data_IF_205502743814
#
_entry.id   IF_205502743814
#
_cell.length_a   1.000
_cell.length_b   1.000
_cell.length_c   1.000
_cell.angle_alpha   90.00
_cell.angle_beta   90.00
_cell.angle_gamma   90.00
#
_symmetry.space_group_name_H-M   'P 1'
#
loop_
_entity.id
_entity.type
_entity.pdbx_description
1 polymer ?
#
# COMPACT_ATOMS: atom_id res chain seq x y z
N UNK A 1 -12.61 22.29 -15.11
CA UNK A 1 -12.07 23.36 -14.09
C UNK A 1 -10.77 22.81 -13.35
N UNK A 2 -10.20 24.11 -13.73
CA UNK A 2 -8.76 23.60 -13.57
C UNK A 2 -7.89 23.70 -11.77
N UNK A 3 -7.87 22.78 -11.40
CA UNK A 3 -7.24 22.44 -10.13
C UNK A 3 -6.49 23.15 -9.50
N UNK A 4 -6.61 24.15 -8.39
CA UNK A 4 -5.55 24.75 -7.83
C UNK A 4 -4.02 23.83 -7.86
N UNK A 5 -3.14 24.73 -8.00
CA UNK A 5 -1.84 24.54 -8.02
C UNK A 5 -1.62 23.74 -6.77
N UNK A 6 -1.03 22.61 -6.09
CA UNK A 6 -0.73 22.88 -4.63
C UNK A 6 0.03 23.20 -3.72
N UNK A 7 0.56 24.88 -4.07
CA UNK A 7 2.03 25.34 -4.12
C UNK A 7 1.83 25.36 -2.40
N UNK A 8 0.29 25.95 -2.12
CA UNK A 8 0.12 26.90 -0.54
C UNK A 8 -1.21 26.21 -0.26
N UNK A 9 -1.15 24.62 0.24
CA UNK A 9 -2.23 24.06 0.90
C UNK A 9 -2.67 24.76 2.10
N UNK A 10 -4.15 24.77 2.26
CA UNK A 10 -4.94 25.31 3.07
C UNK A 10 -5.72 24.31 4.28
N UNK A 11 -5.21 24.47 5.37
CA UNK A 11 -5.98 23.33 6.57
C UNK A 11 -7.46 23.91 5.89
N UNK A 12 -8.33 22.72 6.22
CA UNK A 12 -10.08 22.66 6.10
C UNK A 12 -10.61 22.02 6.78
N UNK A 13 -10.24 21.19 7.53
CA UNK A 13 -10.63 20.56 8.54
C UNK A 13 -10.25 19.25 9.30
N UNK A 14 -9.85 18.52 10.44
CA UNK A 14 -9.35 17.70 10.76
C UNK A 14 -10.45 16.32 11.27
N UNK A 15 -10.53 15.05 10.68
CA UNK A 15 -11.42 14.25 10.92
C UNK A 15 -10.47 13.38 11.99
N UNK A 16 -10.97 13.19 13.20
CA UNK A 16 -10.22 12.64 14.17
C UNK A 16 -9.90 11.03 14.42
N UNK A 17 -8.96 10.59 14.63
CA UNK A 17 -8.33 9.61 14.81
C UNK A 17 -8.84 8.48 16.11
N UNK A 18 -8.90 7.49 16.45
CA UNK A 18 -8.81 6.62 17.76
C UNK A 18 -8.30 7.49 18.74
N UNK A 19 -8.55 7.86 20.01
CA UNK A 19 -7.93 8.35 21.07
C UNK A 19 -6.95 7.26 21.90
N UNK A 20 -5.91 7.88 22.42
CA UNK A 20 -4.87 6.25 23.20
C UNK A 20 -4.10 5.35 22.20
N UNK A 21 -4.50 5.58 21.05
CA UNK A 21 -3.72 4.78 20.06
C UNK A 21 -2.51 5.07 19.82
N UNK A 22 -2.09 5.94 20.00
CA UNK A 22 -0.96 6.64 19.36
C UNK A 22 -0.64 6.81 17.62
N UNK A 23 0.66 6.31 17.42
CA UNK A 23 0.75 5.93 15.79
C UNK A 23 -0.41 5.01 15.24
N UNK A 24 -1.15 4.28 15.86
CA UNK A 24 -2.08 2.97 15.27
C UNK A 24 -3.62 3.84 15.58
N UNK A 25 -3.78 4.96 16.00
CA UNK A 25 -5.06 5.57 16.15
C UNK A 25 -5.56 6.55 14.85
N UNK A 26 -4.32 6.60 14.16
CA UNK A 26 -4.76 7.37 12.59
C UNK A 26 -5.34 6.35 11.26
N UNK A 27 -5.79 7.25 10.31
CA UNK A 27 -5.87 6.69 9.01
C UNK A 27 -4.50 6.02 8.77
N UNK A 28 -4.09 4.89 8.74
CA UNK A 28 -3.50 4.01 8.29
C UNK A 28 -3.48 4.25 5.97
N UNK A 29 -4.53 4.63 5.61
CA UNK A 29 -4.91 4.52 4.41
C UNK A 29 -6.44 5.19 4.45
N UNK A 30 -6.45 6.07 3.13
CA UNK A 30 -7.63 6.67 2.74
C UNK A 30 -7.80 6.47 1.20
N UNK A 31 -9.43 5.83 1.24
CA UNK A 31 -9.17 6.18 -0.61
C UNK A 31 -10.60 6.64 -0.98
N UNK A 32 -10.57 7.85 -1.78
CA UNK A 32 -11.60 8.58 -2.66
C UNK A 32 -12.56 7.99 -3.57
N UNK A 33 -13.94 7.82 -3.59
CA UNK A 33 -14.45 7.66 -4.54
C UNK A 33 -15.70 9.06 -4.96
N UNK A 34 -15.95 9.30 -6.46
CA UNK A 34 -16.77 10.11 -6.94
C UNK A 34 -17.97 8.96 -6.45
N UNK A 35 -19.61 9.56 -6.25
CA UNK A 35 -20.77 9.04 -6.03
C UNK A 35 -20.93 8.82 -7.32
N UNK A 36 -20.92 9.61 -8.76
CA UNK A 36 -20.71 9.28 -9.97
C UNK A 36 -20.20 7.77 -10.48
N UNK A 37 -19.02 7.47 -10.00
CA UNK A 37 -18.38 5.95 -10.05
C UNK A 37 -19.32 4.74 -9.41
N UNK A 38 -19.57 5.29 -8.31
CA UNK A 38 -19.94 4.07 -7.59
C UNK A 38 -21.35 3.91 -8.23
N UNK A 39 -21.65 2.28 -8.00
CA UNK A 39 -23.01 1.98 -9.13
C UNK A 39 -24.35 2.48 -8.39
N UNK A 40 -24.65 2.80 -7.04
CA UNK A 40 -25.36 3.56 -6.36
C UNK A 40 -25.14 4.62 -5.29
N UNK A 41 -24.58 5.23 -5.55
CA UNK A 41 -23.99 6.63 -4.90
C UNK A 41 -24.49 7.42 -5.69
N UNK A 42 -24.24 8.75 -4.82
CA UNK A 42 -25.58 9.95 -4.96
C UNK A 42 -24.07 10.83 -5.96
N UNK A 43 -24.69 10.65 -7.15
CA UNK A 43 -23.38 11.39 -8.13
C UNK A 43 -22.74 12.82 -8.12
N UNK A 44 -23.86 13.73 -6.80
CA UNK A 44 -23.09 15.08 -6.61
C UNK A 44 -22.05 15.02 -5.34
N UNK A 45 -21.89 13.58 -4.70
CA UNK A 45 -21.15 13.63 -3.47
C UNK A 45 -19.95 12.60 -4.04
N UNK A 46 -18.89 12.95 -3.00
CA UNK A 46 -17.11 12.11 -2.94
C UNK A 46 -17.80 11.64 -1.43
N UNK A 47 -16.81 10.43 -1.85
CA UNK A 47 -16.85 9.65 -0.28
C UNK A 47 -15.30 8.89 -0.09
N UNK A 48 -15.05 9.08 1.04
CA UNK A 48 -13.44 8.68 1.48
C UNK A 48 -14.18 7.84 2.63
N UNK A 49 -13.31 6.39 1.98
CA UNK A 49 -13.03 5.71 3.04
C UNK A 49 -11.78 5.54 3.88
N UNK A 50 -11.68 5.17 5.14
CA UNK A 50 -10.46 5.24 5.71
C UNK A 50 -10.65 4.07 7.09
N UNK A 51 -9.32 3.93 7.72
CA UNK A 51 -9.55 3.37 8.72
C UNK A 51 -9.78 4.36 10.14
N UNK A 52 -10.10 3.85 11.04
CA UNK A 52 -10.20 4.29 12.41
C UNK A 52 -9.92 3.63 13.21
N UNK A 53 -8.57 4.29 13.29
CA UNK A 53 -7.45 3.08 14.44
C UNK A 53 -7.22 1.88 13.65
N UNK A 54 -7.65 0.83 15.28
CA UNK A 54 -7.25 -0.32 15.06
C UNK A 54 -8.72 -1.31 15.32
N UNK A 55 -10.19 -0.34 15.49
CA UNK A 55 -10.99 -1.07 15.54
C UNK A 55 -12.58 -0.59 14.75
N UNK A 56 -12.37 0.12 13.41
CA UNK A 56 -12.89 -0.01 12.11
C UNK A 56 -12.52 0.82 10.76
N UNK A 57 -13.49 0.49 9.90
CA UNK A 57 -13.77 1.19 8.84
C UNK A 57 -14.25 2.17 8.86
N UNK A 58 -14.28 3.41 8.57
CA UNK A 58 -15.20 4.32 8.33
C UNK A 58 -15.65 5.18 6.92
N UNK A 59 -16.73 5.19 6.55
CA UNK A 59 -17.31 6.26 5.17
C UNK A 59 -17.38 7.49 5.66
N UNK A 60 -16.84 8.14 4.83
CA UNK A 60 -17.19 10.17 5.48
C UNK A 60 -17.52 10.64 4.02
N UNK A 61 -18.28 11.38 3.83
CA UNK A 61 -18.94 12.21 2.82
C UNK A 61 -18.12 13.52 2.78
N UNK A 62 -17.21 14.03 2.22
CA UNK A 62 -16.08 14.91 1.72
C UNK A 62 -16.15 15.67 0.59
N UNK A 63 -17.86 16.02 0.09
CA UNK A 63 -18.20 16.53 -0.82
C UNK A 63 -17.44 17.88 -0.60
N UNK A 64 -17.95 18.51 0.58
CA UNK A 64 -17.54 20.16 1.50
C UNK A 64 -16.31 19.48 2.07
N UNK A 65 -14.86 19.68 1.53
CA UNK A 65 -14.29 19.23 2.70
C UNK A 65 -13.57 19.43 3.70
N UNK A 66 -13.96 20.91 3.59
CA UNK A 66 -14.16 21.63 5.09
C UNK A 66 -15.42 21.11 6.11
N UNK A 67 -16.47 20.53 5.50
CA UNK A 67 -16.86 19.96 7.08
C UNK A 67 -17.59 18.51 6.26
N UNK A 68 -16.45 17.51 6.35
CA UNK A 68 -16.41 16.11 6.78
C UNK A 68 -17.67 15.28 7.83
N UNK A 69 -18.70 14.69 7.13
CA UNK A 69 -19.37 14.25 7.59
C UNK A 69 -19.12 12.53 7.78
N UNK A 70 -19.38 11.83 8.55
CA UNK A 70 -19.17 10.05 8.34
C UNK A 70 -20.74 9.63 7.87
N UNK A 71 -20.74 8.77 7.24
CA UNK A 71 -22.07 8.51 6.74
C UNK A 71 -22.46 6.89 6.95
N UNK A 72 -21.19 6.36 7.39
CA UNK A 72 -21.06 5.03 7.37
C UNK A 72 -20.42 4.30 8.49
N UNK A 73 -20.16 3.39 9.18
CA UNK A 73 -18.80 2.33 9.74
C UNK A 73 -19.24 1.01 9.84
N UNK A 74 -17.89 0.56 9.55
CA UNK A 74 -17.88 -1.25 9.80
C UNK A 74 -16.74 -1.16 10.65
N UNK A 75 -17.67 -2.38 12.13
CA UNK A 75 -17.29 -2.19 13.33
C UNK A 75 -18.03 -2.47 14.02
N UNK A 76 -17.80 -3.50 15.21
CA UNK A 76 -16.27 -3.30 15.55
C UNK A 76 -15.55 -4.08 14.96
N UNK A 77 -14.17 -3.85 14.87
CA UNK A 77 -13.11 -4.69 14.67
C UNK A 77 -11.85 -5.28 15.28
N UNK A 78 -10.67 -5.63 14.68
CA UNK A 78 -9.62 -5.84 15.34
C UNK A 78 -8.41 -5.73 14.70
N UNK A 79 -7.18 -4.80 14.52
CA UNK A 79 -6.32 -4.76 13.92
C UNK A 79 -6.47 -3.97 12.41
N UNK A 80 -7.29 -3.44 12.49
CA UNK A 80 -7.62 -2.38 10.89
C UNK A 80 -6.91 -1.67 10.46
N UNK A 81 -6.43 -1.79 8.89
CA UNK A 81 -4.96 -1.00 8.45
C UNK A 81 -5.07 -0.85 7.11
N UNK A 82 -4.94 -1.61 6.07
CA UNK A 82 -5.09 -1.02 4.70
C UNK A 82 -6.35 -1.48 4.17
N UNK A 83 -6.96 -0.52 3.28
CA UNK A 83 -8.20 -0.82 2.24
C UNK A 83 -7.59 -1.03 0.75
N UNK A 84 -8.67 -1.26 0.21
CA UNK A 84 -8.80 -1.10 -1.19
C UNK A 84 -10.00 -0.69 -1.32
N UNK A 85 -10.55 0.11 -2.81
CA UNK A 85 -11.67 0.29 -3.00
C UNK A 85 -11.95 0.28 -4.22
N UNK A 86 -12.80 -0.35 -5.26
CA UNK A 86 -13.34 -0.14 -6.57
C UNK A 86 -14.27 0.73 -6.69
N UNK A 87 -13.74 2.14 -7.17
CA UNK A 87 -15.00 3.12 -7.18
C UNK A 87 -15.79 2.59 -8.27
N UNK A 88 -15.32 1.44 -9.44
CA UNK A 88 -16.88 1.43 -10.72
C UNK A 88 -17.64 0.43 -9.93
N UNK A 89 -17.33 -0.61 -9.21
CA UNK A 89 -18.07 -1.82 -8.36
C UNK A 89 -18.49 -1.97 -7.05
N UNK A 90 -17.75 -0.62 -6.33
CA UNK A 90 -18.05 -0.27 -5.11
C UNK A 90 -17.65 -1.59 -4.41
N UNK A 91 -17.21 -2.51 -4.69
CA UNK A 91 -16.27 -3.87 -3.99
C UNK A 91 -15.19 -3.31 -3.21
N UNK A 92 -15.07 -3.32 -1.90
CA UNK A 92 -13.82 -2.69 -0.76
C UNK A 92 -13.33 -4.10 -0.43
N UNK A 93 -11.87 -4.25 -0.24
CA UNK A 93 -10.99 -5.16 0.29
C UNK A 93 -10.05 -4.24 1.29
N UNK A 94 -10.94 -4.79 2.42
CA UNK A 94 -10.89 -4.29 3.61
C UNK A 94 -9.62 -5.17 5.32
N UNK A 95 -8.54 -4.30 5.14
CA UNK A 95 -8.05 -5.41 6.28
C UNK A 95 -8.28 -5.20 7.39
N UNK A 96 -8.44 -6.40 7.88
CA UNK A 96 -8.97 -6.54 9.59
C UNK A 96 -8.77 -7.78 10.01
N UNK A 97 -8.92 -8.13 11.46
CA UNK A 97 -9.05 -9.21 12.41
C UNK A 97 -10.27 -9.07 12.74
N UNK A 98 -10.64 -9.95 12.71
CA UNK A 98 -12.36 -10.64 13.77
C UNK A 98 -12.26 -11.93 14.88
N UNK A 99 -12.98 -11.94 15.45
CA UNK A 99 -12.92 -12.92 16.43
C UNK A 99 -13.01 -14.07 15.49
N UNK A 100 -12.61 -15.71 16.05
CA UNK A 100 -12.28 -16.92 15.84
C UNK A 100 -11.21 -16.95 14.31
N UNK A 101 -11.23 -15.86 13.73
CA UNK A 101 -9.39 -15.89 12.95
C UNK A 101 -8.38 -15.90 13.45
N UNK A 102 -7.53 -16.98 13.27
CA UNK A 102 -6.11 -17.33 13.74
C UNK A 102 -5.30 -16.53 13.69
N UNK A 103 -5.13 -14.83 12.72
CA UNK A 103 -4.30 -13.83 12.56
C UNK A 103 -4.77 -12.82 12.98
N UNK A 104 -4.26 -11.78 12.88
CA UNK A 104 -4.59 -10.17 13.20
C UNK A 104 -5.24 -9.46 12.70
N UNK A 105 -4.51 -9.88 11.22
CA UNK A 105 -5.02 -9.68 9.93
C UNK A 105 -5.39 -10.47 9.14
N UNK A 106 -6.52 -10.34 8.29
CA UNK A 106 -7.23 -11.10 7.13
C UNK A 106 -8.08 -9.93 5.97
N UNK A 107 -8.73 -10.26 5.11
CA UNK A 107 -9.36 -9.19 4.48
C UNK A 107 -10.99 -9.67 4.70
N UNK A 108 -12.11 -8.85 4.84
CA UNK A 108 -13.36 -8.72 4.95
C UNK A 108 -13.48 -7.81 3.56
N UNK A 109 -14.31 -8.45 2.91
CA UNK A 109 -14.66 -7.63 1.50
C UNK A 109 -16.38 -7.57 2.06
N UNK A 110 -16.22 -6.15 1.59
CA UNK A 110 -17.81 -5.71 1.06
C UNK A 110 -18.35 -4.51 0.37
N UNK A 111 -19.39 -5.16 0.07
CA UNK A 111 -19.96 -3.93 -1.27
C UNK A 111 -20.11 -2.54 -0.42
N UNK A 112 -19.74 -1.99 -1.41
CA UNK A 112 -19.87 -0.15 -0.99
C UNK A 112 -20.40 0.29 -1.99
N UNK A 113 -20.85 -0.37 -2.65
CA UNK A 113 -21.73 0.42 -4.22
C UNK A 113 -22.84 1.70 -3.54
N UNK A 114 -23.28 1.05 -2.71
CA UNK A 114 -24.32 2.17 -1.76
C UNK A 114 -23.25 2.68 -0.36
N UNK A 115 -22.24 3.69 0.27
CA UNK A 115 -21.40 4.00 0.66
C UNK A 115 -22.33 4.19 1.97
N UNK A 116 -23.88 5.03 2.06
CA UNK A 116 -24.16 4.69 3.59
C UNK A 116 -24.85 3.21 3.91
N UNK A 117 -25.07 2.02 3.14
CA UNK A 117 -25.64 1.38 3.53
C UNK A 117 -24.64 -0.12 3.27
N UNK A 118 -23.22 -0.20 3.95
CA UNK A 118 -21.94 -1.67 3.33
C UNK A 118 -22.75 -2.65 3.43
N UNK A 119 -22.27 -3.51 2.67
CA UNK A 119 -23.11 -5.34 2.69
C UNK A 119 -22.02 -5.67 2.41
N UNK A 120 -21.82 -6.84 3.74
CA UNK A 120 -20.56 -7.57 3.67
C UNK A 120 -20.95 -9.00 2.61
N UNK A 121 -19.87 -9.00 2.44
CA UNK A 121 -19.50 -10.34 1.15
C UNK A 121 -19.22 -11.75 1.71
N UNK A 122 -17.56 -11.67 2.36
CA UNK A 122 -17.18 -12.18 2.56
C UNK A 122 -15.67 -12.57 3.11
N UNK A 123 -15.26 -13.15 4.01
CA UNK A 123 -13.69 -12.91 4.49
C UNK A 123 -12.94 -14.31 3.67
N UNK A 124 -12.03 -13.55 3.69
CA UNK A 124 -10.50 -14.03 2.95
C UNK A 124 -9.70 -14.12 3.74
N UNK A 125 -8.48 -15.34 3.35
CA UNK A 125 -7.37 -15.39 3.90
C UNK A 125 -6.48 -16.34 3.17
N UNK A 126 -5.26 -16.27 3.71
CA UNK A 126 -4.40 -18.07 3.43
C UNK A 126 -5.09 -19.21 4.07
N UNK A 127 -5.49 -20.31 3.86
CA UNK A 127 -5.83 -21.82 4.43
C UNK A 127 -4.65 -21.82 5.44
N UNK A 128 -5.12 -21.65 6.39
CA UNK A 128 -4.59 -21.71 7.70
C UNK A 128 -5.10 -20.56 8.98
N UNK A 129 -5.00 -19.96 7.95
CA UNK A 129 -6.10 -18.39 8.98
C UNK A 129 -7.21 -18.88 9.61
N UNK A 130 -8.17 -19.50 8.79
CA UNK A 130 -9.30 -19.45 9.33
C UNK A 130 -9.50 -20.19 10.43
N UNK A 131 -10.88 -19.94 10.93
CA UNK A 131 -11.51 -20.71 12.24
C UNK A 131 -11.38 -22.10 12.02
N UNK A 132 -10.66 -23.10 13.28
CA UNK A 132 -11.12 -24.65 12.83
C UNK A 132 -9.28 -24.84 12.52
N UNK A 133 -8.58 -24.23 12.00
CA UNK A 133 -7.57 -24.74 10.91
C UNK A 133 -6.30 -25.36 12.20
N UNK A 134 -5.31 -25.91 11.97
CA UNK A 134 -4.52 -26.69 13.20
C UNK A 134 -3.31 -26.29 12.15
N UNK A 135 -2.23 -26.75 13.42
CA UNK A 135 -1.19 -26.12 12.72
C UNK A 135 -0.93 -24.96 12.94
N UNK A 136 0.67 -24.31 12.50
CA UNK A 136 1.02 -22.74 12.86
C UNK A 136 0.05 -22.32 11.98
N UNK A 137 -0.42 -21.16 12.43
CA UNK A 137 -0.93 -19.67 11.67
C UNK A 137 0.01 -19.16 10.56
N UNK A 138 -0.71 -19.22 9.57
CA UNK A 138 0.38 -18.47 8.22
C UNK A 138 0.19 -16.73 8.89
N UNK A 139 1.18 -15.98 7.94
CA UNK A 139 1.62 -14.99 8.35
C UNK A 139 0.06 -13.64 8.27
N UNK A 140 0.47 -12.57 8.60
CA UNK A 140 -0.94 -11.98 8.24
C UNK A 140 -1.20 -11.27 7.24
N UNK A 141 -2.04 -11.06 6.65
CA UNK A 141 -2.23 -9.31 5.59
C UNK A 141 -1.87 -8.52 6.00
N UNK A 142 -1.46 -7.39 5.06
CA UNK A 142 -0.99 -6.37 4.81
C UNK A 142 -1.61 -5.30 4.39
N UNK A 143 -1.76 -5.96 3.15
CA UNK A 143 -2.39 -4.84 1.42
C UNK A 143 -3.00 -5.70 0.78
N UNK A 144 -4.47 -5.81 0.54
CA UNK A 144 -4.60 -5.47 -0.73
C UNK A 144 -4.66 -4.84 -1.71
N UNK A 145 -4.56 -5.06 -3.01
CA UNK A 145 -4.52 -4.53 -4.64
C UNK A 145 -5.45 -5.07 -5.86
N UNK A 146 -6.28 -4.25 -5.79
CA UNK A 146 -7.40 -4.84 -7.33
C UNK A 146 -6.81 -4.00 -8.44
N UNK A 147 -6.88 -4.76 -9.70
CA UNK A 147 -7.19 -4.46 -10.93
C UNK A 147 -8.40 -4.16 -11.10
N UNK A 148 -9.50 -4.24 -10.61
CA UNK A 148 -10.88 -4.56 -10.78
C UNK A 148 -11.56 -5.08 -11.99
N UNK A 149 -12.55 -4.90 -12.70
CA UNK A 149 -12.98 -6.04 -13.24
C UNK A 149 -12.00 -6.37 -14.76
N UNK A 150 -11.53 -4.76 -15.11
CA UNK A 150 -10.89 -5.38 -16.47
C UNK A 150 -9.50 -6.62 -16.31
N UNK A 151 -8.74 -6.23 -15.03
CA UNK A 151 -7.63 -6.85 -14.69
C UNK A 151 -7.90 -8.82 -14.28
N UNK A 152 -9.35 -8.26 -13.70
CA UNK A 152 -9.51 -9.77 -12.99
C UNK A 152 -8.74 -10.00 -11.94
N UNK A 153 -8.03 -9.80 -11.09
CA UNK A 153 -7.46 -9.99 -10.29
C UNK A 153 -7.31 -9.18 -8.96
N UNK A 154 -6.97 -10.04 -7.73
CA UNK A 154 -6.36 -9.08 -6.28
C UNK A 154 -5.41 -9.79 -6.04
N UNK A 155 -3.96 -8.76 -5.76
CA UNK A 155 -2.74 -9.22 -5.34
C UNK A 155 -3.20 -8.60 -3.53
N UNK A 156 -2.70 -10.10 -3.09
CA UNK A 156 -2.24 -10.08 -1.20
C UNK A 156 -1.06 -9.95 -1.02
N UNK A 157 -0.69 -8.71 -0.43
CA UNK A 157 0.85 -9.10 0.25
C UNK A 157 0.62 -9.07 1.71
N UNK A 158 1.50 -10.43 2.07
CA UNK A 158 1.12 -11.03 3.62
C UNK A 158 2.92 -10.54 4.41
N UNK A 159 2.90 -10.20 5.83
CA UNK A 159 4.08 -10.47 5.95
C UNK A 159 4.73 -8.75 6.00
N UNK A 160 5.19 -7.95 7.06
CA UNK A 160 5.70 -7.15 6.85
C UNK A 160 7.23 -7.14 6.68
N UNK A 161 8.20 -7.43 7.61
CA UNK A 161 9.27 -7.53 7.10
C UNK A 161 9.93 -9.19 7.80
N UNK A 162 9.46 -10.26 7.66
CA UNK A 162 9.50 -11.58 7.62
C UNK A 162 8.06 -12.63 6.70
N UNK A 163 8.36 -13.42 6.83
CA UNK A 163 7.53 -14.52 6.33
C UNK A 163 6.37 -14.24 4.92
N UNK A 164 7.42 -13.05 3.97
CA UNK A 164 6.71 -12.51 3.06
C UNK A 164 6.12 -13.64 2.18
N UNK A 165 5.00 -13.09 1.88
CA UNK A 165 3.81 -14.13 0.78
C UNK A 165 3.42 -12.74 -0.22
N UNK A 166 3.17 -12.81 -1.54
CA UNK A 166 2.62 -12.19 -2.10
C UNK A 166 1.75 -13.58 -3.03
N UNK A 167 0.21 -13.17 -2.66
CA UNK A 167 -0.88 -14.53 -3.13
C UNK A 167 -1.75 -13.46 -4.59
N UNK A 168 -1.91 -14.61 -5.68
CA UNK A 168 -2.43 -13.43 -6.63
C UNK A 168 -3.66 -14.35 -7.18
N UNK A 169 -4.88 -13.65 -7.05
CA UNK A 169 -6.13 -14.22 -6.97
C UNK A 169 -6.74 -13.66 -8.07
N UNK A 170 -7.76 -14.58 -8.41
CA UNK A 170 -8.86 -14.24 -9.55
C UNK A 170 -10.13 -13.63 -8.41
N UNK A 171 -10.03 -12.19 -9.19
CA UNK A 171 -11.20 -11.43 -8.70
C UNK A 171 -12.67 -12.61 -8.68
N UNK A 172 -13.08 -12.27 -9.83
CA UNK A 172 -14.63 -12.83 -9.97
C UNK A 172 -14.49 -14.47 -9.50
N UNK A 173 -13.91 -15.47 -9.01
CA UNK A 173 -14.06 -16.31 -8.39
C UNK A 173 -13.53 -16.32 -6.67
N UNK A 174 -13.22 -15.17 -6.31
CA UNK A 174 -12.74 -14.79 -5.27
C UNK A 174 -14.74 -14.26 -4.78
N UNK A 175 -15.14 -13.87 -5.69
CA UNK A 175 -16.57 -12.94 -5.16
C UNK A 175 -17.30 -13.86 -5.71
N UNK A 176 -17.72 -14.55 -6.28
CA UNK A 176 -18.78 -15.87 -6.53
C UNK A 176 -18.79 -16.82 -6.12
N UNK A 177 -17.55 -17.15 -5.81
CA UNK A 177 -17.46 -18.24 -4.77
C UNK A 177 -17.51 -18.54 -3.77
N UNK A 178 -17.89 -19.88 -3.22
CA UNK A 178 -18.76 -20.14 -1.73
C UNK A 178 -17.71 -19.23 -0.95
N UNK A 179 -18.51 -18.93 0.27
CA UNK A 179 -17.89 -18.04 1.12
C UNK A 179 -17.52 -18.55 2.21
N UNK A 180 -18.10 -19.60 2.68
CA UNK A 180 -17.40 -20.43 4.24
C UNK A 180 -15.94 -20.52 3.77
N UNK A 181 -15.10 -20.10 5.39
CA UNK A 181 -13.83 -20.08 5.07
C UNK A 181 -13.14 -21.64 4.94
N UNK A 182 -13.54 -22.10 4.33
CA UNK A 182 -12.96 -23.58 4.24
C UNK A 182 -11.57 -23.65 3.59
N UNK A 183 -10.99 -24.74 3.92
CA UNK A 183 -9.46 -24.99 3.02
C UNK A 183 -9.42 -24.97 1.72
N UNK A 184 -10.23 -25.58 1.26
CA UNK A 184 -11.13 -25.65 -0.43
C UNK A 184 -11.56 -24.27 -0.94
N UNK A 185 -12.54 -23.81 0.13
CA UNK A 185 -13.14 -22.31 -0.57
C UNK A 185 -11.76 -21.10 -0.93
N UNK A 186 -10.60 -21.02 0.11
CA UNK A 186 -10.10 -20.17 0.06
C UNK A 186 -8.99 -20.56 -0.33
N UNK A 187 -8.61 -21.72 -0.79
CA UNK A 187 -7.94 -21.96 -2.30
C UNK A 187 -8.35 -21.79 -3.50
N UNK A 188 -9.47 -21.84 -3.69
CA UNK A 188 -10.19 -22.25 -5.02
C UNK A 188 -9.92 -20.71 -6.04
N UNK A 189 -9.93 -19.64 -5.72
CA UNK A 189 -9.94 -18.42 -5.78
C UNK A 189 -8.18 -17.94 -6.24
N UNK A 190 -7.38 -19.03 -5.29
CA UNK A 190 -5.96 -18.72 -5.70
C UNK A 190 -5.14 -19.20 -6.99
N UNK A 191 -4.66 -18.48 -8.36
CA UNK A 191 -3.97 -18.78 -9.19
C UNK A 191 -2.42 -18.65 -9.29
N UNK A 192 -2.28 -18.27 -7.75
CA UNK A 192 -0.47 -18.15 -7.57
C UNK A 192 -0.43 -17.33 -6.40
N UNK A 193 1.45 -17.66 -6.35
CA UNK A 193 2.09 -17.23 -4.46
C UNK A 193 3.35 -17.25 -5.02
N UNK A 194 3.98 -16.44 -4.81
CA UNK A 194 5.59 -15.75 -4.15
C UNK A 194 5.51 -16.28 -2.67
N UNK A 195 6.34 -16.88 -2.20
CA UNK A 195 7.01 -17.12 -1.33
C UNK A 195 8.63 -16.32 -0.81
N UNK A 196 8.34 -15.17 -0.32
CA UNK A 196 9.59 -14.35 -0.71
C UNK A 196 10.46 -14.71 0.58
N UNK A 197 12.00 -14.48 0.55
CA UNK A 197 13.10 -15.02 1.23
C UNK A 197 13.06 -15.14 2.82
N UNK A 198 13.30 -15.33 3.63
CA UNK A 198 13.44 -15.54 4.92
C UNK A 198 13.78 -14.09 5.49
N UNK A 199 13.70 -13.22 6.10
CA UNK A 199 13.38 -12.26 7.07
C UNK A 199 13.22 -10.84 5.81
N UNK A 200 12.26 -10.96 4.81
CA UNK A 200 11.88 -9.99 3.88
C UNK A 200 9.86 -10.62 4.07
N UNK A 201 9.12 -9.14 3.76
CA UNK A 201 7.68 -9.59 4.05
C UNK A 201 7.58 -9.30 2.88
N UNK A 202 6.24 -8.27 2.30
CA UNK A 202 5.43 -8.11 1.36
C UNK A 202 4.30 -7.14 1.87
N UNK A 203 4.98 -6.04 1.98
CA UNK A 203 3.96 -5.11 2.55
C UNK A 203 3.15 -4.63 2.07
N UNK A 204 3.85 -4.18 0.16
CA UNK A 204 2.47 -3.67 -0.70
C UNK A 204 3.19 -4.82 -1.91
N UNK A 205 2.16 -5.25 -2.46
CA UNK A 205 2.15 -5.87 -3.72
C UNK A 205 1.84 -5.37 -4.84
N UNK A 206 2.58 -4.19 -5.40
CA UNK A 206 2.00 -3.44 -6.58
C UNK A 206 1.58 -3.87 -7.80
N UNK A 207 0.67 -4.53 -8.56
CA UNK A 207 0.90 -4.85 -10.42
C UNK A 207 1.21 -4.31 -11.33
N UNK A 208 2.46 -4.39 -12.22
CA UNK A 208 2.78 -3.99 -13.23
C UNK A 208 2.25 -4.42 -14.29
N UNK A 209 0.83 -4.34 -14.94
CA UNK A 209 0.99 -5.37 -15.87
C UNK A 209 1.25 -4.65 -17.35
N UNK A 210 1.52 -5.91 -18.59
CA UNK A 210 1.15 -5.19 -19.79
C UNK A 210 2.65 -3.90 -19.67
N UNK A 211 3.88 -4.70 -18.93
CA UNK A 211 5.22 -3.79 -19.49
C UNK A 211 5.31 -4.33 -21.16
N UNK A 212 6.03 -3.28 -21.51
CA UNK A 212 7.08 -3.42 -22.86
C UNK A 212 8.36 -4.04 -21.59
N UNK A 213 8.79 -4.83 -21.78
CA UNK A 213 10.21 -5.45 -21.87
C UNK A 213 11.32 -4.47 -22.47
N UNK A 214 12.73 -4.34 -21.77
CA UNK A 214 13.82 -3.15 -22.05
C UNK A 214 14.17 -3.16 -23.92
N UNK A 215 14.43 -2.63 -24.51
CA UNK A 215 14.31 -2.72 -26.17
C UNK A 215 15.76 -3.59 -26.12
N UNK A 216 16.84 -4.33 -25.44
CA UNK A 216 17.07 -5.24 -25.86
C UNK A 216 16.92 -6.45 -25.48
N UNK A 217 15.81 -6.72 -24.54
CA UNK A 217 14.94 -7.84 -24.68
C UNK A 217 13.76 -8.05 -25.44
N UNK A 218 14.13 -8.11 -26.30
CA UNK A 218 12.69 -8.77 -27.51
C UNK A 218 11.88 -9.83 -27.03
N UNK A 219 10.73 -9.73 -26.51
CA UNK A 219 10.91 -11.13 -26.70
C UNK A 219 9.99 -11.50 -28.26
N UNK A 220 10.17 -12.47 -28.71
CA UNK A 220 9.64 -12.86 -30.21
C UNK A 220 8.54 -13.34 -30.30
N UNK A 221 7.96 -13.65 -28.74
CA UNK A 221 6.41 -13.57 -29.03
C UNK A 221 5.43 -12.75 -28.97
N UNK A 222 6.65 -11.41 -29.11
CA UNK A 222 5.84 -9.79 -29.29
C UNK A 222 4.93 -9.58 -28.02
N UNK A 223 4.93 -10.16 -27.12
CA UNK A 223 4.31 -10.14 -25.71
C UNK A 223 4.86 -9.23 -24.71
N UNK A 224 3.94 -8.32 -24.11
CA UNK A 224 3.80 -7.34 -22.92
C UNK A 224 4.39 -9.03 -21.94
N UNK A 225 5.21 -8.24 -20.82
CA UNK A 225 5.01 -8.60 -19.97
C UNK A 225 4.33 -8.30 -18.56
N UNK A 226 3.82 -9.04 -17.86
CA UNK A 226 3.22 -9.02 -16.07
C UNK A 226 4.29 -9.00 -15.08
N UNK A 227 4.61 -8.16 -14.22
CA UNK A 227 5.52 -8.03 -12.98
C UNK A 227 4.58 -7.59 -11.70
N UNK A 228 4.95 -7.82 -10.49
CA UNK A 228 4.74 -6.90 -9.33
C UNK A 228 5.84 -6.40 -8.57
N UNK A 229 5.74 -4.79 -8.12
CA UNK A 229 6.80 -4.60 -7.52
C UNK A 229 6.47 -4.58 -5.86
N UNK A 230 6.90 -5.11 -5.18
CA UNK A 230 6.91 -5.98 -3.77
C UNK A 230 7.62 -4.99 -2.91
N UNK A 231 6.76 -4.17 -2.15
CA UNK A 231 8.16 -3.64 -1.05
C UNK A 231 7.92 -3.82 0.40
N UNK A 232 8.97 -3.96 1.28
CA UNK A 232 8.71 -4.86 2.15
C UNK A 232 8.34 -3.56 3.53
N UNK A 233 8.59 -3.78 5.01
CA UNK A 233 8.62 -2.79 5.88
C UNK A 233 9.18 -2.90 6.80
N UNK A 234 10.67 -2.13 6.65
CA UNK A 234 11.62 -2.05 8.07
C UNK A 234 10.53 -1.56 8.97
N UNK A 235 10.81 -2.39 10.73
CA UNK A 235 10.09 -2.34 11.69
C UNK A 235 10.84 -2.22 13.10
N UNK A 236 12.34 -1.98 12.64
CA UNK A 236 13.45 -1.68 13.45
C UNK A 236 14.47 -0.37 13.43
N UNK A 237 14.69 0.03 14.47
CA UNK A 237 15.28 1.64 14.05
C UNK A 237 16.86 1.07 13.97
N UNK A 238 17.69 2.11 13.27
CA UNK A 238 19.42 1.93 13.33
C UNK A 238 19.97 0.89 12.78
N UNK A 239 18.91 0.42 11.65
CA UNK A 239 19.71 -0.98 10.83
C UNK A 239 19.71 -2.30 11.80
N UNK A 240 18.79 -2.53 13.02
CA UNK A 240 18.77 -3.78 13.97
C UNK A 240 17.89 -4.83 13.38
N UNK A 241 18.18 -4.97 11.84
CA UNK A 241 17.02 -5.82 11.28
C UNK A 241 17.83 -6.46 10.39
N UNK A 242 17.16 -7.48 9.36
CA UNK A 242 17.50 -7.60 8.27
C UNK A 242 17.11 -6.31 7.07
N UNK A 243 17.58 -6.55 5.64
CA UNK A 243 17.31 -4.93 5.34
C UNK A 243 16.10 -5.40 4.27
N UNK A 244 15.61 -4.40 4.40
CA UNK A 244 13.79 -4.20 3.77
C UNK A 244 14.06 -3.67 2.48
N UNK A 245 13.94 -3.83 1.29
CA UNK A 245 13.69 -3.47 -0.08
C UNK A 245 12.54 -3.53 -1.24
N UNK A 246 13.17 -3.18 -2.12
CA UNK A 246 11.89 -3.15 -3.33
C UNK A 246 12.33 -4.45 -3.99
N UNK A 247 11.14 -4.98 -4.49
CA UNK A 247 11.53 -6.29 -5.24
C UNK A 247 10.90 -6.51 -6.19
N UNK A 248 11.17 -6.79 -7.71
CA UNK A 248 10.25 -7.17 -8.89
C UNK A 248 10.45 -8.30 -8.91
N UNK A 249 9.07 -9.39 -9.52
CA UNK A 249 8.74 -10.55 -9.39
C UNK A 249 8.10 -10.53 -10.85
N UNK A 250 8.41 -11.12 -11.95
CA UNK A 250 7.76 -11.74 -12.73
C UNK A 250 6.44 -12.75 -12.69
N UNK A 251 5.66 -11.90 -13.10
CA UNK A 251 4.23 -12.88 -12.89
C UNK A 251 3.72 -12.69 -14.36
N UNK A 252 4.30 -12.78 -15.41
CA UNK A 252 3.62 -13.49 -16.61
C UNK A 252 3.23 -14.79 -16.26
N UNK A 253 3.21 -15.63 -15.64
CA UNK A 253 2.78 -17.14 -15.41
C UNK A 253 2.78 -16.82 -14.26
N UNK A 254 1.52 -16.64 -14.02
CA UNK A 254 0.86 -16.15 -12.36
C UNK A 254 0.84 -17.30 -11.81
N UNK A 255 0.77 -18.67 -12.05
CA UNK A 255 1.04 -19.86 -11.53
C UNK A 255 2.21 -20.23 -10.67
N UNK A 256 3.26 -19.51 -11.44
CA UNK A 256 4.89 -19.46 -11.12
C UNK A 256 5.54 -17.93 -11.05
N UNK A 257 5.19 -17.20 -10.15
CA UNK A 257 6.04 -15.95 -9.77
C UNK A 257 7.49 -16.53 -9.82
N UNK A 258 8.21 -15.38 -10.11
CA UNK A 258 9.54 -15.41 -9.33
C UNK A 258 9.89 -14.05 -9.54
N UNK A 259 11.10 -13.86 -8.48
CA UNK A 259 11.71 -12.86 -8.02
C UNK A 259 13.28 -12.32 -8.96
N UNK A 260 12.97 -11.50 -9.72
CA UNK A 260 13.82 -10.71 -11.04
C UNK A 260 14.85 -9.95 -10.38
N UNK A 261 14.47 -9.30 -9.91
CA UNK A 261 15.53 -8.13 -9.66
C UNK A 261 15.13 -7.42 -7.57
N UNK A 262 15.60 -6.60 -7.06
CA UNK A 262 15.18 -5.80 -5.89
C UNK A 262 16.37 -4.59 -5.86
N UNK A 263 15.99 -3.34 -5.41
CA UNK A 263 16.52 -2.44 -5.23
C UNK A 263 16.59 -1.51 -3.87
N UNK A 264 17.64 -1.11 -3.13
CA UNK A 264 17.66 -0.15 -2.16
C UNK A 264 18.36 1.15 -2.10
N UNK A 265 18.08 1.71 -1.11
CA UNK A 265 19.26 2.45 -1.06
C UNK A 265 20.68 2.06 -0.16
N UNK A 266 21.77 2.38 -0.59
CA UNK A 266 22.75 2.12 0.03
C UNK A 266 23.04 2.64 1.47
N UNK A 267 23.31 1.84 3.03
CA UNK A 267 23.22 2.19 4.09
C UNK A 267 24.19 3.26 4.04
N UNK A 268 26.02 2.91 3.66
CA UNK A 268 26.49 3.76 3.46
C UNK A 268 26.80 5.38 2.78
N UNK A 269 25.57 5.48 1.59
CA UNK A 269 25.45 6.42 0.63
C UNK A 269 25.46 7.39 1.77
N UNK A 270 24.36 7.57 2.74
CA UNK A 270 24.19 9.14 3.67
C UNK A 270 24.53 8.53 5.32
N UNK A 271 24.68 7.60 5.50
CA UNK A 271 25.32 7.26 6.79
C UNK A 271 23.76 6.66 7.66
N UNK A 272 22.59 6.16 7.25
CA UNK A 272 21.41 6.26 7.41
C UNK A 272 21.28 5.21 8.48
N UNK A 273 22.32 4.29 8.93
CA UNK A 273 21.99 4.14 10.38
C UNK A 273 22.12 4.50 11.33
N UNK A 274 22.78 5.62 11.50
CA UNK A 274 23.36 6.51 12.17
C UNK A 274 22.62 7.73 12.65
N UNK A 275 21.93 8.38 11.55
CA UNK A 275 20.81 9.11 11.80
C UNK A 275 20.07 9.10 13.08
N UNK A 276 19.27 7.43 13.31
CA UNK A 276 18.26 7.60 13.87
C UNK A 276 17.17 6.96 13.17
N UNK A 277 16.13 6.07 13.96
CA UNK A 277 14.74 5.60 13.04
C UNK A 277 15.19 4.72 12.33
N UNK A 278 14.05 4.27 11.83
CA UNK A 278 13.83 3.08 10.77
C UNK A 278 14.72 3.81 9.38
N UNK A 279 15.58 2.26 8.93
CA UNK A 279 16.02 2.31 7.58
C UNK A 279 15.90 1.48 6.66
N UNK A 280 15.09 1.59 5.86
CA UNK A 280 14.53 0.96 4.71
C UNK A 280 13.25 0.86 4.45
N UNK A 281 12.49 0.38 3.17
CA UNK A 281 11.63 0.90 2.62
C UNK A 281 10.21 0.40 3.61
N UNK A 282 9.02 1.29 3.23
CA UNK A 282 7.52 0.84 3.75
C UNK A 282 6.59 0.78 2.81
N UNK A 283 6.12 1.79 1.68
CA UNK A 283 5.66 1.66 0.70
C UNK A 283 5.66 2.07 -0.05
N UNK A 284 4.74 1.49 -1.61
CA UNK A 284 5.12 2.49 -2.64
C UNK A 284 3.82 3.15 -2.75
N UNK A 285 3.76 4.18 -4.03
CA UNK A 285 2.61 4.35 -4.57
C UNK A 285 1.63 3.50 -4.97
N UNK A 286 0.44 3.36 -5.09
CA UNK A 286 -0.55 2.53 -5.06
C UNK A 286 -1.59 2.97 -6.38
N UNK A 287 -1.63 4.47 -6.83
CA UNK A 287 -2.29 4.53 -8.14
C UNK A 287 -1.79 3.99 -9.33
N UNK A 288 -2.71 3.80 -9.90
CA UNK A 288 -2.44 3.37 -11.87
C UNK A 288 -2.89 4.61 -12.63
N UNK A 289 -2.08 5.51 -12.48
CA UNK A 289 -2.21 7.16 -12.97
C UNK A 289 -1.27 6.76 -14.44
N UNK A 290 -1.90 7.24 -15.37
CA UNK A 290 -0.82 7.05 -16.71
C UNK A 290 0.50 7.73 -16.41
N UNK A 291 0.94 8.60 -16.13
CA UNK A 291 1.58 9.23 -15.80
C UNK A 291 2.95 8.42 -15.64
N UNK A 292 2.84 8.22 -14.64
CA UNK A 292 3.93 7.10 -13.64
C UNK A 292 3.99 5.64 -14.21
N UNK A 293 2.66 5.42 -14.20
CA UNK A 293 2.30 3.35 -14.13
C UNK A 293 3.42 3.05 -15.20
N UNK A 294 3.95 1.90 -15.24
CA UNK A 294 4.89 1.10 -15.79
C UNK A 294 6.46 1.66 -15.90
N UNK A 295 6.51 3.05 -15.62
CA UNK A 295 7.29 4.05 -15.64
C UNK A 295 8.12 4.54 -14.69
N UNK A 296 7.98 4.82 -13.80
CA UNK A 296 8.48 5.44 -12.48
C UNK A 296 7.19 4.89 -11.15
N UNK A 297 7.96 4.11 -10.06
CA UNK A 297 7.49 3.86 -8.96
C UNK A 297 8.10 4.90 -7.56
N UNK A 298 7.47 5.49 -6.51
CA UNK A 298 7.48 6.12 -5.61
C UNK A 298 7.83 4.86 -4.98
N UNK A 299 8.58 5.46 -3.80
CA UNK A 299 8.74 4.51 -2.64
C UNK A 299 9.44 5.17 -1.46
N UNK A 300 8.94 5.05 0.08
CA UNK A 300 8.54 5.55 0.77
C UNK A 300 10.23 4.90 1.86
N UNK A 301 10.66 5.34 2.07
CA UNK A 301 12.08 4.73 2.60
C UNK A 301 12.66 5.33 3.84
N UNK A 302 12.03 5.36 4.92
CA UNK A 302 11.82 5.72 6.42
C UNK A 302 12.69 6.97 6.20
N UNK A 303 13.91 7.31 7.15
CA UNK A 303 14.87 7.96 7.12
C UNK A 303 15.40 8.68 6.04
N UNK A 304 15.36 8.03 4.79
CA UNK A 304 16.20 8.32 3.55
C UNK A 304 15.41 9.14 2.74
N UNK A 305 14.31 8.77 3.22
CA UNK A 305 13.45 9.80 2.27
C UNK A 305 12.32 9.05 0.95
N UNK A 306 11.44 9.58 0.74
CA UNK A 306 10.68 9.62 -0.95
C UNK A 306 12.34 9.32 -1.85
N UNK A 307 11.81 8.03 -2.53
CA UNK A 307 12.93 7.51 -3.72
C UNK A 307 12.15 7.82 -5.14
N UNK A 308 12.27 8.06 -6.28
CA UNK A 308 11.86 7.67 -7.46
C UNK A 308 12.44 6.72 -8.32
N UNK A 309 12.07 5.47 -8.98
CA UNK A 309 12.50 4.28 -9.08
C UNK A 309 12.15 4.24 -10.81
N UNK A 310 12.88 4.18 -12.01
CA UNK A 310 12.62 3.73 -12.98
C UNK A 310 12.73 2.75 -13.39
N UNK A 311 11.51 2.31 -13.59
CA UNK A 311 11.23 0.67 -13.30
C UNK A 311 11.03 -0.01 -14.98
N UNK A 312 10.94 0.89 -16.07
CA UNK A 312 10.73 0.53 -17.60
C UNK A 312 11.74 -0.90 -17.84
N UNK A 313 13.06 -0.88 -17.16
CA UNK A 313 13.45 -1.95 -17.25
C UNK A 313 13.06 -2.59 -16.24
N UNK A 314 12.44 -3.73 -15.71
CA UNK A 314 12.21 -4.12 -14.55
C UNK A 314 13.05 -4.99 -14.37
N UNK A 315 14.16 -5.66 -14.64
CA UNK A 315 15.40 -6.43 -14.23
C UNK A 315 15.90 -5.38 -13.79
N UNK A 316 16.51 -4.10 -13.95
CA UNK A 316 17.39 -3.19 -13.75
C UNK A 316 16.60 -1.90 -13.29
N UNK A 317 16.08 -2.21 -11.89
CA UNK A 317 15.19 -0.54 -11.26
C UNK A 317 16.48 0.25 -10.98
N UNK A 318 16.58 1.38 -11.08
CA UNK A 318 17.21 2.47 -10.77
C UNK A 318 16.52 3.65 -10.04
N UNK A 319 17.07 4.35 -9.69
CA UNK A 319 16.75 5.64 -8.62
C UNK A 319 17.25 6.43 -9.73
N UNK A 320 15.83 7.36 -10.29
CA UNK A 320 16.14 8.70 -10.64
C UNK A 320 15.93 9.91 -10.28
N UNK A 321 15.62 10.44 -9.08
CA UNK A 321 15.48 11.32 -8.02
C UNK A 321 15.36 10.62 -6.65
N UNK A 322 15.30 11.69 -5.40
CA UNK A 322 14.90 11.70 -4.13
C UNK A 322 14.84 13.09 -3.54
N UNK A 323 13.66 12.81 -2.41
CA UNK A 323 13.55 13.95 -1.75
C UNK A 323 13.60 13.37 -0.09
N UNK A 324 14.72 14.30 0.83
CA UNK A 324 14.88 13.66 2.06
C UNK A 324 14.36 15.22 2.98
N UNK A 325 12.88 14.97 3.63
CA UNK A 325 12.70 16.26 4.47
C UNK A 325 13.69 16.37 5.70
N UNK A 326 13.58 17.50 5.83
CA UNK A 326 14.30 18.56 7.00
C UNK A 326 13.58 17.81 8.25
N UNK A 327 14.18 17.43 9.66
CA UNK A 327 13.85 17.60 10.61
C UNK A 327 13.34 18.85 11.12
N UNK A 328 11.93 19.04 11.76
CA UNK A 328 11.28 20.21 11.81
C UNK A 328 11.26 20.27 13.44
N UNK A 329 11.15 21.46 14.14
CA UNK A 329 10.80 21.17 15.74
C UNK A 329 9.73 20.58 16.05
N UNK A 330 8.48 19.82 15.57
CA UNK A 330 7.42 18.97 15.67
C UNK A 330 8.46 17.46 15.46
N UNK A 331 9.49 17.14 14.70
CA UNK A 331 9.95 15.62 14.48
C UNK A 331 10.03 14.75 15.90
N UNK A 332 9.13 14.44 15.94
CA UNK A 332 9.66 13.12 17.53
C UNK A 332 10.86 12.11 17.24
N UNK A 333 11.57 12.32 18.20
CA UNK A 333 12.61 11.21 18.27
C UNK A 333 12.29 9.34 18.35
N UNK A 334 13.21 8.88 17.93
CA UNK A 334 13.27 7.82 17.56
C UNK A 334 13.72 6.57 18.20
N UNK A 335 13.95 5.77 19.08
CA UNK A 335 14.61 5.62 20.41
C UNK A 335 15.22 3.66 20.25
N UNK A 336 16.59 3.51 20.49
CA UNK A 336 17.13 2.00 20.49
C UNK A 336 17.58 2.04 22.08
N UNK A 337 17.78 0.58 22.25
CA UNK A 337 18.22 0.18 23.91
C UNK A 337 19.41 0.00 23.40
N UNK A 338 20.35 1.10 24.48
CA UNK A 338 21.96 0.44 24.34
C UNK A 338 21.94 0.44 25.88
N UNK A 339 22.95 -0.78 25.98
CA UNK A 339 22.45 -0.81 27.57
C UNK A 339 22.04 -0.78 28.81
N UNK A 340 20.60 -1.31 28.24
CA UNK A 340 19.22 -0.92 29.25
C UNK A 340 19.02 0.28 29.42
N UNK A 341 19.57 1.33 29.00
CA UNK A 341 19.02 2.90 28.38
C UNK A 341 18.77 3.08 26.90
N UNK A 342 17.24 4.07 27.04
CA UNK A 342 17.32 4.77 25.81
C UNK A 342 18.08 5.62 25.16
N UNK A 343 18.65 5.30 24.37
CA UNK A 343 19.23 6.41 23.14
C UNK A 343 18.19 6.97 22.32
N UNK A 344 18.06 8.43 22.27
CA UNK A 344 16.97 8.87 21.22
C UNK A 344 17.44 9.93 20.26
N UNK A 345 16.99 9.76 18.84
CA UNK A 345 17.33 10.70 18.03
C UNK A 345 16.70 11.19 17.65
N UNK A 346 16.07 12.42 16.98
CA UNK A 346 15.02 12.75 16.00
C UNK A 346 15.84 12.79 14.60
N UNK A 347 14.77 12.38 14.21
CA UNK A 347 14.96 11.45 12.82
C UNK A 347 13.43 11.50 12.17
N UNK A 348 13.78 11.48 10.78
CA UNK A 348 12.56 11.99 10.32
C UNK A 348 11.92 10.38 9.72
N UNK A 349 10.97 9.82 9.35
CA UNK A 349 10.06 8.48 9.21
C UNK A 349 8.97 8.41 8.05
N UNK A 350 9.34 9.19 6.63
CA UNK A 350 8.45 9.37 5.73
C UNK A 350 8.35 7.73 5.55
N UNK A 351 7.03 7.36 5.61
CA UNK A 351 6.67 6.24 5.62
C UNK A 351 5.07 6.09 4.42
N UNK A 352 4.48 6.71 4.05
CA UNK A 352 3.91 6.59 3.13
C UNK A 352 4.12 7.89 1.66
N UNK A 353 3.86 7.40 0.06
CA UNK A 353 3.68 7.96 -0.64
C UNK A 353 2.49 7.80 -1.68
N UNK A 354 2.37 8.77 -1.98
CA UNK A 354 0.76 8.67 -3.46
C UNK A 354 1.30 9.50 -4.42
N UNK A 355 0.97 9.40 -5.03
CA UNK A 355 0.67 10.17 -6.38
C UNK A 355 -0.90 10.65 -6.99
N UNK A 356 -1.07 11.74 -7.72
CA UNK A 356 -2.15 12.15 -8.54
C UNK A 356 -2.35 12.06 -9.76
N UNK A 357 -3.64 12.22 -10.52
CA UNK A 357 -3.61 12.52 -12.05
C UNK A 357 -3.30 13.80 -12.81
N UNK A 358 -2.66 14.38 -11.84
CA UNK A 358 -1.87 15.62 -12.13
C UNK A 358 -0.46 15.55 -12.00
N UNK A 359 0.08 14.49 -11.72
CA UNK A 359 1.79 14.02 -11.42
C UNK A 359 2.10 14.65 -10.08
N UNK A 360 1.25 15.08 -8.98
CA UNK A 360 2.12 15.77 -7.93
C UNK A 360 2.07 14.33 -6.73
N UNK A 361 3.37 14.48 -6.18
CA UNK A 361 3.06 12.91 -5.50
C UNK A 361 3.25 13.80 -3.82
N UNK A 362 2.98 13.08 -2.84
CA UNK A 362 2.23 13.07 -1.85
C UNK A 362 2.95 12.46 -0.57
N UNK A 363 3.88 13.15 0.12
CA UNK A 363 4.96 12.20 0.85
C UNK A 363 4.59 12.53 2.00
N UNK A 364 3.97 11.51 3.17
CA UNK A 364 3.78 11.48 4.58
C UNK A 364 4.37 11.09 5.57
N UNK A 365 5.18 11.65 6.62
CA UNK A 365 5.49 11.15 7.79
C UNK A 365 5.27 11.15 9.04
N UNK A 366 5.67 9.81 9.46
CA UNK A 366 5.55 9.15 10.53
C UNK A 366 5.97 9.77 11.71
N UNK A 367 7.33 10.34 11.92
CA UNK A 367 7.92 11.13 12.88
C UNK A 367 7.35 12.86 13.00
N UNK A 368 6.22 12.87 12.13
CA UNK A 368 5.46 14.68 12.62
C UNK A 368 6.45 15.79 11.92
N UNK A 369 6.86 14.54 10.99
CA UNK A 369 7.14 15.98 10.31
C UNK A 369 6.13 16.54 9.05
N UNK A 370 5.39 16.46 9.34
CA UNK A 370 4.45 16.95 7.80
C UNK A 370 3.80 15.84 6.62
N UNK A 371 3.00 17.14 5.46
CA UNK A 371 2.75 16.45 4.59
C UNK A 371 3.57 17.06 3.49
N UNK A 372 4.37 16.30 2.54
CA UNK A 372 5.21 17.04 1.61
C UNK A 372 4.52 16.95 -0.02
N UNK A 373 3.96 17.90 -0.24
CA UNK A 373 3.95 18.16 -1.78
C UNK A 373 5.02 18.31 -3.42
N UNK A 374 5.31 17.08 -3.49
CA UNK A 374 6.46 17.14 -4.58
C UNK A 374 5.91 16.79 -6.34
N UNK A 375 6.69 17.59 -7.20
CA UNK A 375 6.99 17.30 -8.62
C UNK A 375 8.10 16.87 -8.90
N UNK A 376 8.34 15.91 -9.94
CA UNK A 376 9.24 16.07 -10.75
C UNK A 376 9.96 16.73 -11.51
N UNK A 377 11.54 16.91 -11.60
CA UNK A 377 11.93 17.99 -12.74
C UNK A 377 13.11 17.61 -13.44
N UNK A 378 13.17 18.05 -14.33
CA UNK A 378 14.82 17.65 -15.08
C UNK A 378 14.29 15.96 -16.06
N UNK A 379 15.66 15.70 -15.91
CA UNK A 379 15.66 14.52 -16.99
C UNK A 379 15.23 13.33 -16.20
N UNK A 380 14.11 13.56 -14.61
CA UNK A 380 13.66 11.86 -14.17
C UNK A 380 11.80 12.65 -14.70
N UNK A 381 11.95 13.83 -14.51
CA UNK A 381 10.25 14.49 -15.06
C UNK A 381 9.98 13.80 -16.65
N UNK A 382 11.69 13.69 -17.42
CA UNK A 382 11.47 13.35 -18.83
C UNK A 382 10.87 12.24 -19.33
N UNK A 383 11.26 10.99 -17.78
CA UNK A 383 10.84 9.58 -18.28
C UNK A 383 9.07 9.64 -17.58
N UNK A 384 8.44 10.45 -16.44
CA UNK A 384 7.52 10.05 -17.15
C UNK A 384 6.43 9.89 -18.69
N UNK A 385 5.07 9.98 -18.18
CA UNK A 385 4.42 10.40 -19.45
C UNK A 385 2.99 11.27 -19.31
N UNK A 386 3.32 12.07 -19.45
CA UNK A 386 2.60 13.83 -19.03
C UNK A 386 2.19 14.10 -20.08
N UNK A 387 1.12 14.40 -20.18
CA UNK A 387 0.33 15.23 -21.39
C UNK A 387 0.82 16.35 -21.99
N UNK A 388 0.66 15.82 -23.60
CA UNK A 388 1.81 16.92 -23.99
C UNK A 388 0.59 18.03 -24.39
#
# INVERSE_FOLDING_TARGET
>A
MTSPIPRAPRYLAHIPGEEGSGENGGAQIVRVCSGAELPKGDRGKFYLLRTFGNSAHEIWDVTDPAKPTRVSRIGPLKGTHKNWWECDTGIAFLVSGIEGWRTRRMTQIYDLSDPVHPRFVRNFGLDGQQPGAVGDAPTELHGPISTGLTGNRVYFGYGTNKDGIVQIVDREKLLTGAPEPTPANLRYPEIGRLVMPSNVGAHTAFPLIGMDVAEFAHDKAGGKRNFVAIVDESLVNECQEARQMLWIADITTEARPMGVASWTVPEGSGRFCERGGRFGTHSSNESFTPIYYRRILFVAHFNAGVRAIDIRDPFHPREIAYFIPAVSANTEPRCVKVDSADRCKTAIQTNNVEIDDRGYIYAVDRANTGLHILALTGEARAIANFPR
#
